data_IF_923615868612
#
_entry.id   IF_923615868612
#
_cell.length_a   1.000
_cell.length_b   1.000
_cell.length_c   1.000
_cell.angle_alpha   90.00
_cell.angle_beta   90.00
_cell.angle_gamma   90.00
#
_symmetry.space_group_name_H-M   'P 1'
#
loop_
_entity.id
_entity.type
_entity.pdbx_description
1 polymer ?
#
# COMPACT_ATOMS: atom_id res chain seq x y z
N UNK A 1 -14.26 28.10 -54.45
CA UNK A 1 -14.66 27.96 -53.12
C UNK A 1 -14.38 26.46 -52.71
N UNK A 2 -13.64 26.05 -52.01
CA UNK A 2 -12.99 24.89 -51.37
C UNK A 2 -11.98 24.52 -50.43
N UNK A 3 -11.56 25.56 -49.39
CA UNK A 3 -10.46 24.89 -48.30
C UNK A 3 -10.80 25.70 -47.14
N UNK A 4 -11.61 24.67 -46.71
CA UNK A 4 -11.97 24.99 -44.54
C UNK A 4 -11.92 23.40 -44.55
N UNK A 5 -11.73 22.58 -44.89
CA UNK A 5 -11.58 21.05 -44.00
C UNK A 5 -10.49 20.52 -43.64
N UNK A 6 -9.44 20.97 -44.01
CA UNK A 6 -8.08 20.83 -43.57
C UNK A 6 -7.70 21.44 -41.82
N UNK A 7 -7.73 22.64 -41.72
CA UNK A 7 -7.75 23.05 -40.62
C UNK A 7 -8.54 22.71 -39.60
N UNK A 8 -9.79 22.10 -39.66
CA UNK A 8 -10.85 21.77 -38.67
C UNK A 8 -10.49 20.29 -38.26
N UNK A 9 -9.93 19.27 -39.31
CA UNK A 9 -9.00 18.12 -39.07
C UNK A 9 -7.95 18.19 -37.95
N UNK A 10 -7.03 19.26 -38.65
CA UNK A 10 -5.87 19.29 -37.85
C UNK A 10 -6.02 19.52 -35.89
N UNK A 11 -7.31 20.39 -36.15
CA UNK A 11 -7.83 21.42 -34.51
C UNK A 11 -8.53 19.68 -33.92
N UNK A 12 -9.23 19.12 -34.64
CA UNK A 12 -10.06 17.85 -34.04
C UNK A 12 -8.99 17.05 -33.58
N UNK A 13 -7.93 16.83 -34.37
CA UNK A 13 -6.97 15.79 -34.17
C UNK A 13 -6.01 16.39 -32.60
N UNK A 14 -5.56 17.65 -32.53
CA UNK A 14 -5.11 18.39 -31.79
C UNK A 14 -6.19 17.83 -30.33
N UNK A 15 -7.18 18.65 -30.48
CA UNK A 15 -8.12 18.05 -29.22
C UNK A 15 -7.77 16.51 -28.51
N UNK A 16 -8.27 16.22 -30.06
CA UNK A 16 -8.23 14.30 -29.22
C UNK A 16 -6.75 14.12 -28.77
N UNK A 17 -5.61 14.89 -28.83
CA UNK A 17 -4.59 14.22 -28.32
C UNK A 17 -4.00 14.67 -27.23
N UNK A 18 -4.66 15.53 -26.65
CA UNK A 18 -4.66 16.61 -25.74
C UNK A 18 -5.78 15.89 -24.43
N UNK A 19 -6.91 15.13 -25.13
CA UNK A 19 -7.58 14.36 -24.21
C UNK A 19 -7.36 13.23 -23.43
N UNK A 20 -6.85 12.81 -24.67
CA UNK A 20 -5.56 11.11 -24.10
C UNK A 20 -4.73 11.46 -22.97
N UNK A 21 -4.26 12.17 -22.88
CA UNK A 21 -2.95 12.81 -22.15
C UNK A 21 -3.47 13.42 -20.64
N UNK A 22 -4.61 13.41 -20.38
CA UNK A 22 -5.26 13.50 -19.31
C UNK A 22 -5.75 12.79 -18.55
N UNK A 23 -6.01 11.23 -19.53
CA UNK A 23 -6.21 10.38 -18.49
C UNK A 23 -5.15 9.24 -18.00
N UNK A 24 -3.99 10.21 -17.91
CA UNK A 24 -2.72 9.12 -17.02
C UNK A 24 -2.82 9.36 -15.37
N UNK A 25 -3.76 9.85 -14.80
CA UNK A 25 -4.05 10.44 -13.41
C UNK A 25 -3.97 9.12 -12.98
N UNK A 26 -2.65 8.75 -12.05
CA UNK A 26 -2.42 8.50 -11.06
C UNK A 26 -2.84 6.98 -10.29
N UNK A 27 -2.05 5.70 -11.12
CA UNK A 27 -2.49 3.97 -9.99
C UNK A 27 -1.59 4.10 -9.32
N UNK A 28 -1.60 5.36 -8.21
CA UNK A 28 -0.53 5.00 -6.99
C UNK A 28 -1.24 4.57 -5.77
N UNK A 29 -2.40 4.49 -5.54
CA UNK A 29 -3.34 3.51 -4.17
C UNK A 29 -3.16 2.26 -4.22
N UNK A 30 -2.35 1.97 -3.17
CA UNK A 30 -1.95 0.41 -3.15
C UNK A 30 -1.07 -0.11 -3.36
N UNK A 31 0.27 0.34 -3.96
CA UNK A 31 1.31 -0.55 -3.75
C UNK A 31 1.79 -0.63 -2.49
N UNK A 32 2.31 -2.18 -1.85
CA UNK A 32 2.54 -2.02 -1.44
C UNK A 32 4.13 -1.53 -0.88
N UNK A 33 4.65 -1.30 0.67
CA UNK A 33 6.27 -0.91 0.92
C UNK A 33 6.85 0.40 -0.01
N UNK A 34 5.65 1.09 -0.62
CA UNK A 34 6.71 2.13 -1.80
C UNK A 34 7.51 3.06 -0.85
N UNK A 35 8.12 3.99 -1.76
CA UNK A 35 9.01 4.83 -0.99
C UNK A 35 10.01 4.94 -0.10
N UNK A 36 9.95 5.54 0.82
CA UNK A 36 10.69 5.22 2.40
C UNK A 36 10.46 3.99 2.96
N UNK A 37 9.31 3.26 2.64
CA UNK A 37 9.34 1.65 3.28
C UNK A 37 10.67 0.52 2.64
N UNK A 38 11.09 1.51 1.27
CA UNK A 38 12.23 0.41 0.83
C UNK A 38 11.95 -0.79 0.43
N UNK A 39 10.59 -0.88 -0.14
CA UNK A 39 10.02 -2.56 -0.45
C UNK A 39 9.84 -3.65 0.49
N UNK A 40 9.19 -4.79 -0.09
CA UNK A 40 8.92 -6.20 0.64
C UNK A 40 9.67 -6.30 1.48
N UNK A 41 9.69 -6.76 2.92
CA UNK A 41 10.16 -7.51 3.68
C UNK A 41 9.47 -8.75 3.88
N UNK A 42 8.35 -8.78 3.80
CA UNK A 42 7.96 -10.75 4.39
C UNK A 42 6.26 -9.97 4.24
N UNK A 43 5.36 -10.91 4.76
CA UNK A 43 4.35 -10.80 5.33
C UNK A 43 4.39 -10.88 6.51
N UNK A 44 3.38 -10.52 7.41
CA UNK A 44 3.25 -10.19 8.99
C UNK A 44 1.69 -10.35 8.89
N UNK A 45 1.21 -11.91 9.08
CA UNK A 45 -0.15 -12.05 8.20
C UNK A 45 -0.26 -11.51 7.54
N UNK A 46 -1.56 -11.27 7.23
CA UNK A 46 -2.39 -10.83 5.40
C UNK A 46 -1.90 -9.29 5.23
N UNK A 47 -1.14 -8.81 6.09
CA UNK A 47 -0.57 -7.74 6.14
C UNK A 47 1.34 -7.59 5.46
N UNK A 48 1.68 -6.83 4.40
CA UNK A 48 3.17 -6.79 4.19
C UNK A 48 3.63 -6.17 5.17
N UNK A 49 4.79 -6.76 5.60
CA UNK A 49 5.99 -5.85 6.76
C UNK A 49 7.10 -5.71 5.33
N UNK A 50 7.81 -4.26 5.74
CA UNK A 50 8.23 -3.42 5.28
C UNK A 50 9.70 -3.25 5.37
N UNK A 51 10.68 -3.02 4.52
CA UNK A 51 11.90 -2.91 4.98
C UNK A 51 12.29 -2.08 6.25
N UNK A 52 11.72 -1.01 6.67
CA UNK A 52 11.59 0.09 7.39
C UNK A 52 11.34 -0.74 8.87
N UNK A 53 10.70 -2.16 8.94
CA UNK A 53 10.16 -2.58 9.79
C UNK A 53 8.88 -2.34 10.19
N UNK A 54 7.89 -1.08 9.08
CA UNK A 54 6.50 -0.91 9.60
C UNK A 54 5.51 -1.91 9.03
N UNK A 55 4.15 -1.92 8.87
CA UNK A 55 3.83 -2.51 8.30
C UNK A 55 2.80 -1.93 7.20
N UNK A 56 2.36 -2.72 5.92
CA UNK A 56 2.26 -1.25 4.83
C UNK A 56 0.82 -1.03 4.91
N UNK A 57 0.37 -0.35 4.82
CA UNK A 57 -1.17 0.08 4.55
C UNK A 57 -1.95 -0.76 3.63
N UNK A 58 -0.63 -0.98 2.60
CA UNK A 58 -1.90 -1.38 1.16
C UNK A 58 -2.59 -2.53 1.46
N UNK A 59 -4.19 -2.12 0.82
CA UNK A 59 -5.32 -3.02 1.02
C UNK A 59 -5.07 -4.83 0.61
N UNK A 60 -4.05 -4.89 0.02
CA UNK A 60 -3.99 -6.16 -1.02
C UNK A 60 -3.46 -7.37 0.77
N UNK A 61 -3.89 -8.77 0.26
CA UNK A 61 -3.30 -9.64 1.04
C UNK A 61 -2.20 -9.81 0.34
N UNK A 62 -1.06 -10.02 1.40
CA UNK A 62 0.40 -10.18 1.07
C UNK A 62 0.63 -11.36 1.09
N UNK A 63 -0.24 -12.66 2.07
CA UNK A 63 -0.54 -14.11 0.68
C UNK A 63 -0.76 -14.21 -0.58
N UNK A 64 -1.75 -13.32 -0.89
CA UNK A 64 -2.34 -13.62 -2.53
C UNK A 64 -0.84 -13.30 -3.19
N UNK A 65 -0.23 -11.55 -2.77
CA UNK A 65 1.13 -11.03 -3.72
C UNK A 65 2.09 -11.88 -4.31
N UNK A 66 2.48 -12.71 -2.59
CA UNK A 66 3.32 -13.21 -3.03
C UNK A 66 3.77 -15.28 -3.07
N UNK A 67 2.08 -15.07 -3.29
CA UNK A 67 2.08 -16.74 -3.42
C UNK A 67 2.26 -17.45 -2.08
N UNK A 68 2.80 -17.00 -0.90
CA UNK A 68 3.10 -17.60 0.18
C UNK A 68 1.98 -18.33 0.76
N UNK A 69 2.06 -19.32 1.50
CA UNK A 69 0.81 -20.09 2.13
C UNK A 69 1.34 -19.49 3.08
N UNK A 70 0.33 -18.55 3.55
CA UNK A 70 0.31 -18.14 4.89
C UNK A 70 0.28 -19.01 6.40
N UNK A 71 1.38 -19.65 6.85
CA UNK A 71 1.41 -20.11 8.18
C UNK A 71 0.18 -19.55 9.37
N UNK A 72 -1.01 -19.47 9.34
CA UNK A 72 -2.21 -19.13 9.48
C UNK A 72 -1.32 -18.77 11.37
N UNK A 73 -0.97 -17.89 11.58
CA UNK A 73 0.03 -17.83 12.62
C UNK A 73 -0.98 -16.98 13.66
N UNK A 74 -1.87 -17.76 14.81
CA UNK A 74 -2.58 -16.99 15.46
C UNK A 74 -1.86 -15.54 15.94
N UNK A 75 -2.79 -14.15 15.63
CA UNK A 75 -2.03 -12.92 15.93
C UNK A 75 -2.22 -12.96 17.65
N UNK A 76 -1.06 -12.89 18.13
CA UNK A 76 -1.56 -12.94 19.85
C UNK A 76 -1.20 -11.35 20.38
N UNK A 77 -2.39 -10.68 20.59
CA UNK A 77 -2.91 -9.61 20.95
C UNK A 77 -2.51 -9.70 22.33
N UNK A 78 -1.06 -8.94 22.66
CA UNK A 78 -0.89 -8.78 23.78
C UNK A 78 -1.47 -7.16 24.28
N UNK A 79 -1.59 -7.52 25.32
CA UNK A 79 -2.04 -6.11 26.61
C UNK A 79 -1.11 -5.30 26.79
N UNK A 80 0.26 -5.68 26.69
CA UNK A 80 0.83 -5.57 27.29
C UNK A 80 2.21 -5.22 26.23
N UNK A 81 2.24 -3.56 26.47
CA UNK A 81 3.57 -2.71 25.24
C UNK A 81 4.70 -3.24 24.59
N UNK A 82 5.46 -4.43 25.85
CA UNK A 82 6.63 -4.67 25.85
C UNK A 82 7.25 -6.03 24.74
N UNK A 83 6.21 -6.34 23.96
CA UNK A 83 6.02 -7.55 23.21
C UNK A 83 5.63 -7.24 22.00
N UNK A 84 5.00 -5.97 21.51
CA UNK A 84 4.74 -6.32 20.07
C UNK A 84 5.32 -5.55 18.86
N UNK A 85 6.12 -6.49 19.02
CA UNK A 85 7.20 -6.36 17.53
C UNK A 85 6.74 -6.14 15.97
N UNK A 86 6.36 -5.46 14.61
CA UNK A 86 6.43 -5.76 13.60
C UNK A 86 6.59 -6.65 13.10
N UNK A 87 6.55 -7.92 12.29
CA UNK A 87 6.63 -9.03 11.54
C UNK A 87 6.47 -10.24 12.67
N UNK A 88 6.88 -9.91 13.88
CA UNK A 88 6.63 -11.00 15.08
C UNK A 88 5.19 -11.56 15.47
N UNK A 89 4.40 -11.45 14.58
CA UNK A 89 3.04 -12.03 14.65
C UNK A 89 1.97 -11.51 15.96
N UNK A 90 3.08 -10.42 16.55
CA UNK A 90 2.33 -9.96 18.15
C UNK A 90 1.96 -8.76 17.80
N UNK A 91 0.99 -8.35 18.28
CA UNK A 91 0.35 -7.13 18.20
C UNK A 91 -0.39 -6.16 20.17
N UNK A 92 -0.17 -5.12 19.66
CA UNK A 92 -0.80 -4.65 21.00
C UNK A 92 -2.07 -3.75 20.86
N UNK A 93 -3.09 -3.44 21.92
CA UNK A 93 -3.97 -2.55 21.76
C UNK A 93 -3.88 -1.47 22.32
N UNK A 94 -3.95 -0.44 21.86
CA UNK A 94 -4.19 1.10 21.87
C UNK A 94 -5.36 1.36 23.43
N UNK A 95 -5.52 2.54 23.69
CA UNK A 95 -6.28 2.82 24.85
C UNK A 95 -7.44 3.03 23.96
N UNK A 96 -7.32 3.25 22.67
CA UNK A 96 -8.81 3.83 21.80
C UNK A 96 -9.31 2.14 21.06
N UNK A 97 -8.96 1.33 21.11
CA UNK A 97 -8.95 -0.14 20.44
C UNK A 97 -8.07 0.16 19.26
N UNK A 98 -7.07 0.35 18.81
CA UNK A 98 -6.57 0.60 17.51
C UNK A 98 -5.47 -0.79 17.45
N UNK A 99 -5.15 -1.27 16.78
CA UNK A 99 -4.65 -2.48 16.69
C UNK A 99 -2.70 -2.05 16.09
N UNK A 100 -2.03 -2.15 17.31
CA UNK A 100 -0.61 -1.96 16.42
C UNK A 100 0.35 -2.72 16.78
N UNK A 101 1.60 -2.54 16.03
CA UNK A 101 3.15 -2.90 16.45
C UNK A 101 4.09 -1.99 16.64
N UNK A 102 5.17 -2.06 16.86
CA UNK A 102 6.60 -1.54 17.63
C UNK A 102 7.55 -1.45 16.44
N UNK A 103 7.86 -0.51 15.41
CA UNK A 103 8.68 -0.84 14.52
C UNK A 103 10.63 -1.28 15.35
N UNK A 104 11.27 -1.53 14.77
CA UNK A 104 12.64 -1.45 15.47
C UNK A 104 13.25 -0.29 15.86
N UNK A 105 12.73 0.81 15.26
CA UNK A 105 13.20 2.15 15.61
C UNK A 105 12.17 2.65 16.57
N UNK A 106 10.95 1.88 17.38
CA UNK A 106 10.33 2.12 18.60
C UNK A 106 9.42 3.53 18.45
N UNK A 107 8.95 3.12 16.65
CA UNK A 107 7.65 3.95 16.11
C UNK A 107 6.39 2.89 16.19
N UNK A 108 5.11 3.45 16.16
CA UNK A 108 3.78 2.67 16.28
C UNK A 108 3.63 2.23 14.62
N UNK A 109 3.47 1.54 14.33
CA UNK A 109 2.99 1.33 13.09
C UNK A 109 1.50 0.48 13.02
N UNK A 110 0.20 1.45 13.14
CA UNK A 110 -1.11 0.86 12.88
C UNK A 110 -1.52 -0.56 11.98
N UNK A 111 -2.35 -1.44 12.50
CA UNK A 111 -2.85 -2.55 11.28
C UNK A 111 -3.84 -2.17 10.74
N UNK A 112 -4.22 -2.07 10.14
CA UNK A 112 -5.90 -2.32 9.28
C UNK A 112 -6.68 -3.36 10.17
N UNK A 113 -7.77 -2.56 9.95
CA UNK A 113 -8.92 -3.65 10.40
C UNK A 113 -9.82 -4.40 9.41
#
# INVERSE_FOLDING_TARGET
MNRCHGMSSLLRAGVAIVLLMVCASAIAANTPCSGRKGGIAGCDGDTFLCNDGSISASKKSCSAVLGIRNETRPSSLLKQADGCQCGSGSYCVGPRGGVYCLTPGGSKSYKRK
#
